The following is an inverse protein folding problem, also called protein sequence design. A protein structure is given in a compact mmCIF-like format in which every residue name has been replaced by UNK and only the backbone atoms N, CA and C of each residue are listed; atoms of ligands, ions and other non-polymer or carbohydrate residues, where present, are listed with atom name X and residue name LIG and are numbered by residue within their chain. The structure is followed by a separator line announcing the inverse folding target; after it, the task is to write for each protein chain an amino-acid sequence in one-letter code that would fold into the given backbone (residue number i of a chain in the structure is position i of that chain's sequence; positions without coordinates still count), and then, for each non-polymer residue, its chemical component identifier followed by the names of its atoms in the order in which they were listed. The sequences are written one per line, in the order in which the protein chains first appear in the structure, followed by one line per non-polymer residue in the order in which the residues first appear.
data_IF_185128425858
#
_entry.id   IF_185128425858
#
_cell.length_a   1.000
_cell.length_b   1.000
_cell.length_c   1.000
_cell.angle_alpha   90.00
_cell.angle_beta   90.00
_cell.angle_gamma   90.00
#
_symmetry.space_group_name_H-M   'P 1'
#
loop_
_entity.id
_entity.type
_entity.pdbx_description
1 polymer ?
#
# COMPACT_ATOMS: atom_id res chain seq x y z
N UNK A 1 39.47 1.12 13.26
CA UNK A 1 38.62 -0.04 14.15
C UNK A 1 36.82 0.47 14.26
N UNK A 2 36.66 1.28 15.12
CA UNK A 2 35.47 2.05 15.43
C UNK A 2 34.23 2.40 13.84
N UNK A 3 35.06 2.75 13.21
CA UNK A 3 34.46 3.14 12.08
C UNK A 3 34.27 2.09 10.88
N UNK A 4 35.22 1.10 10.68
CA UNK A 4 34.79 -0.24 10.02
C UNK A 4 33.47 -0.51 10.72
N UNK A 5 33.60 -0.86 11.60
CA UNK A 5 31.99 -1.67 12.49
C UNK A 5 31.01 -0.84 11.94
N UNK A 6 31.15 0.38 12.93
CA UNK A 6 29.78 1.27 12.64
C UNK A 6 29.70 1.42 10.63
N UNK A 7 30.41 1.05 10.02
CA UNK A 7 30.22 1.09 8.26
C UNK A 7 29.30 -0.38 8.11
N UNK A 8 30.36 -1.31 9.06
CA UNK A 8 29.33 -2.22 8.53
C UNK A 8 28.14 -2.29 8.70
N UNK A 9 27.54 -2.01 10.04
CA UNK A 9 26.38 -2.26 10.62
C UNK A 9 25.31 -0.72 9.83
N UNK A 10 25.67 -0.37 9.49
CA UNK A 10 24.86 1.00 8.37
C UNK A 10 24.77 0.10 7.24
N UNK A 11 25.76 -0.68 6.88
CA UNK A 11 25.79 -1.38 5.51
C UNK A 11 24.68 -2.33 5.32
N UNK A 12 24.38 -2.81 6.73
CA UNK A 12 23.13 -4.03 6.91
C UNK A 12 21.94 -3.23 6.78
N UNK A 13 21.54 -2.39 6.93
CA UNK A 13 20.33 -1.46 7.20
C UNK A 13 20.28 -0.74 5.67
N UNK A 14 21.56 -0.59 4.75
CA UNK A 14 21.51 0.57 3.52
C UNK A 14 21.29 -0.55 2.51
N UNK A 15 21.98 -1.56 1.99
CA UNK A 15 21.87 -2.26 1.22
C UNK A 15 21.33 -3.58 0.63
N UNK A 16 20.59 -3.23 -0.37
CA UNK A 16 19.32 -4.09 -0.63
C UNK A 16 19.61 -5.79 -0.43
N UNK A 17 18.90 -6.60 0.32
CA UNK A 17 18.81 -8.06 0.39
C UNK A 17 19.62 -8.70 1.53
N UNK A 18 20.36 -7.31 2.13
CA UNK A 18 21.00 -7.97 3.59
C UNK A 18 19.39 -8.32 4.95
N UNK A 19 20.09 -8.80 5.53
CA UNK A 19 18.36 -9.28 6.83
C UNK A 19 18.51 -7.61 7.44
N UNK A 20 19.42 -6.61 7.83
CA UNK A 20 18.97 -5.30 8.24
C UNK A 20 18.20 -4.50 7.21
N UNK A 21 18.26 -4.46 5.73
CA UNK A 21 17.25 -4.05 5.28
C UNK A 21 16.20 -4.50 5.29
N UNK A 22 16.10 -6.11 5.67
CA UNK A 22 14.75 -6.35 5.56
C UNK A 22 13.99 -5.78 6.67
N UNK A 23 14.83 -6.23 7.68
CA UNK A 23 14.22 -5.91 9.04
C UNK A 23 13.65 -4.29 8.82
N UNK A 24 14.52 -3.50 8.33
CA UNK A 24 14.05 -1.66 7.71
C UNK A 24 13.01 -1.90 7.28
N UNK A 25 12.43 -2.69 5.95
CA UNK A 25 11.34 -2.31 5.70
C UNK A 25 10.04 -3.37 6.02
N UNK A 26 10.28 -4.48 6.97
CA UNK A 26 9.35 -5.00 7.78
C UNK A 26 8.80 -3.79 8.94
N UNK A 27 9.47 -3.04 9.46
CA UNK A 27 9.74 -2.29 10.69
C UNK A 27 8.72 -1.02 9.84
N UNK A 28 9.25 -0.41 8.89
CA UNK A 28 8.56 0.49 7.97
C UNK A 28 6.72 -0.02 7.69
N UNK A 29 6.71 -1.16 7.15
CA UNK A 29 5.69 -1.54 6.89
C UNK A 29 4.99 -1.67 8.28
N UNK A 30 5.23 -1.97 9.52
CA UNK A 30 4.46 -2.13 10.69
C UNK A 30 4.17 -0.82 11.23
N UNK A 31 4.96 -0.21 11.35
CA UNK A 31 4.86 1.51 11.55
C UNK A 31 3.95 2.41 10.84
N UNK A 32 3.86 1.71 9.64
CA UNK A 32 2.93 2.43 8.15
C UNK A 32 1.33 2.14 8.58
N UNK A 33 1.32 0.80 8.59
CA UNK A 33 -0.19 0.03 8.73
C UNK A 33 -0.35 0.54 10.44
N UNK A 34 0.12 0.91 11.32
CA UNK A 34 -0.06 0.92 12.34
C UNK A 34 -0.54 2.48 12.49
N UNK A 35 0.48 3.41 11.96
CA UNK A 35 -0.27 5.21 11.50
C UNK A 35 -1.52 4.91 10.73
N UNK A 36 -1.63 4.20 9.36
CA UNK A 36 -2.56 4.25 9.08
C UNK A 36 -4.04 3.37 9.39
N UNK A 37 -3.94 2.74 10.11
CA UNK A 37 -4.88 2.00 10.96
C UNK A 37 -5.62 2.81 12.05
N UNK A 38 -4.94 3.92 12.68
CA UNK A 38 -5.28 4.63 13.28
C UNK A 38 -6.84 5.70 12.36
N UNK A 39 -6.11 6.04 11.20
CA UNK A 39 -7.45 6.59 10.35
C UNK A 39 -8.34 6.20 9.93
N UNK A 40 -8.32 4.68 9.82
CA UNK A 40 -9.55 3.70 9.91
C UNK A 40 -10.25 3.62 11.09
N UNK A 41 -9.49 3.78 11.69
CA UNK A 41 -10.42 2.99 13.32
C UNK A 41 -11.12 4.25 13.42
N UNK A 42 -10.82 5.83 13.80
CA UNK A 42 -11.65 7.30 13.43
C UNK A 42 -12.80 6.94 12.63
N UNK A 43 -12.94 6.97 10.99
CA UNK A 43 -13.58 7.00 10.23
C UNK A 43 -14.80 5.96 10.10
N UNK A 44 -14.01 4.26 10.29
CA UNK A 44 -14.86 3.72 10.45
C UNK A 44 -15.66 2.92 11.52
N UNK A 45 -15.22 2.99 12.85
CA UNK A 45 -15.27 2.56 13.99
C UNK A 45 -15.83 3.52 14.60
N UNK A 46 -15.59 4.76 14.47
CA UNK A 46 -15.92 6.44 15.20
C UNK A 46 -14.85 5.91 16.55
N UNK A 47 -14.01 5.62 16.58
CA UNK A 47 -13.06 5.14 17.39
C UNK A 47 -12.44 6.62 18.15
N UNK A 48 -12.01 6.50 19.07
CA UNK A 48 -10.57 7.58 19.57
C UNK A 48 -9.52 7.17 19.13
N UNK A 49 -8.97 8.43 18.81
CA UNK A 49 -7.84 8.29 18.05
C UNK A 49 -6.63 7.54 18.72
N UNK A 50 -5.66 6.52 18.43
CA UNK A 50 -4.97 5.86 18.40
C UNK A 50 -3.35 6.47 19.31
N UNK A 51 -3.14 7.56 18.50
CA UNK A 51 -2.15 8.32 18.80
C UNK A 51 -2.64 9.72 19.02
N UNK A 52 -1.43 10.25 20.11
CA UNK A 52 -1.96 11.80 20.35
C UNK A 52 -1.49 12.86 19.96
N UNK A 53 -1.11 12.26 18.43
CA UNK A 53 -0.94 13.78 17.58
C UNK A 53 -1.44 14.39 17.03
N UNK A 54 -1.73 15.50 16.69
CA UNK A 54 -2.68 16.33 16.92
C UNK A 54 -3.86 16.01 17.35
N UNK A 55 -4.34 15.44 18.34
CA UNK A 55 -5.47 15.20 18.96
C UNK A 55 -5.71 15.77 20.51
N UNK A 56 -6.62 16.43 20.33
CA UNK A 56 -7.07 16.72 22.18
C UNK A 56 -7.28 15.45 23.19
N UNK A 57 -7.97 14.61 22.67
CA UNK A 57 -8.02 13.32 23.45
C UNK A 57 -7.80 11.76 22.72
N UNK A 58 -7.16 11.12 23.29
CA UNK A 58 -6.53 9.81 22.61
C UNK A 58 -7.01 8.61 23.35
N UNK A 59 -6.63 7.44 23.10
CA UNK A 59 -7.16 5.93 23.91
C UNK A 59 -5.90 6.19 25.47
N UNK A 60 -5.10 6.70 25.37
CA UNK A 60 -4.24 7.39 26.21
C UNK A 60 -3.03 5.67 26.62
N UNK A 61 -1.98 5.96 27.05
CA UNK A 61 -1.65 4.85 27.65
C UNK A 61 -1.55 3.82 27.99
N UNK A 62 -2.57 3.87 29.04
CA UNK A 62 -3.81 2.50 29.59
C UNK A 62 -4.37 1.61 28.16
N UNK A 63 -4.90 2.96 27.74
CA UNK A 63 -6.15 2.53 26.37
C UNK A 63 -4.77 1.45 25.58
N UNK A 64 -3.50 1.83 25.17
CA UNK A 64 -2.67 0.55 24.49
C UNK A 64 -2.81 -0.36 24.79
N UNK A 65 -2.94 -0.47 26.12
CA UNK A 65 -2.89 -2.13 26.24
C UNK A 65 -4.01 -2.52 26.50
N UNK A 66 -5.24 -2.19 26.52
CA UNK A 66 -6.32 -2.61 26.40
C UNK A 66 -6.35 -2.99 24.51
N UNK A 67 -5.96 -1.85 24.06
CA UNK A 67 -6.49 -2.03 22.12
C UNK A 67 -6.28 -2.89 21.62
N UNK A 68 -5.02 -4.42 22.03
CA UNK A 68 -5.07 -5.29 21.66
C UNK A 68 -6.11 -6.54 22.09
N UNK A 69 -7.20 -6.11 22.69
CA UNK A 69 -8.33 -6.77 23.28
C UNK A 69 -9.30 -6.77 22.36
N UNK A 70 -9.64 -5.08 21.39
CA UNK A 70 -10.20 -4.77 20.86
C UNK A 70 -10.48 -5.65 19.36
N UNK A 71 -11.25 -6.06 19.09
CA UNK A 71 -11.70 -6.99 18.22
C UNK A 71 -12.01 -5.97 17.03
N UNK A 72 -12.46 -4.66 16.69
CA UNK A 72 -12.61 -3.74 16.24
C UNK A 72 -11.13 -3.05 15.26
N UNK A 73 -10.59 -3.21 16.48
CA UNK A 73 -8.76 -2.57 16.29
C UNK A 73 -8.03 -3.30 15.24
N UNK A 74 -8.00 -4.73 15.05
CA UNK A 74 -7.87 -6.30 14.45
C UNK A 74 -8.34 -5.84 12.95
N UNK A 75 -9.90 -5.58 13.12
CA UNK A 75 -10.73 -5.34 11.67
C UNK A 75 -9.72 -3.74 11.21
N UNK A 76 -9.68 -2.91 11.99
CA UNK A 76 -9.31 -1.62 11.00
C UNK A 76 -7.32 -2.09 10.62
N UNK A 77 -6.64 -2.53 11.46
CA UNK A 77 -5.58 -3.30 10.94
C UNK A 77 -5.67 -3.89 9.74
N UNK A 78 -6.32 -4.82 9.64
CA UNK A 78 -6.30 -5.93 8.75
C UNK A 78 -6.96 -5.02 7.09
N UNK A 79 -7.68 -4.26 7.35
CA UNK A 79 -8.22 -3.27 6.07
C UNK A 79 -7.02 -2.16 6.12
N UNK A 80 -6.37 -1.46 6.67
CA UNK A 80 -5.36 -0.87 6.36
C UNK A 80 -4.06 -1.77 6.15
N UNK A 81 -3.84 -2.77 6.60
CA UNK A 81 -2.79 -3.53 5.73
C UNK A 81 -2.73 -4.29 3.94
N UNK A 82 -4.09 -4.69 3.95
CA UNK A 82 -4.80 -4.69 2.68
C UNK A 82 -4.49 -3.62 2.06
N UNK A 83 -5.27 -2.19 2.25
CA UNK A 83 -4.83 -0.86 1.69
C UNK A 83 -3.36 -0.71 0.87
N UNK A 84 -2.41 -0.78 1.86
CA UNK A 84 -1.09 -0.41 1.63
C UNK A 84 -0.44 -1.71 0.99
N UNK A 85 -0.80 -3.18 1.01
CA UNK A 85 -0.37 -4.07 0.27
C UNK A 85 -0.88 -3.73 -1.19
N UNK A 86 -2.24 -3.41 -1.14
CA UNK A 86 -2.68 -2.90 -2.50
C UNK A 86 -1.85 -1.64 -3.31
N UNK A 87 -1.91 -0.53 -2.97
CA UNK A 87 -1.29 0.35 -3.25
C UNK A 87 0.21 0.45 -3.70
N UNK A 88 1.02 -0.64 -2.59
CA UNK A 88 2.42 -0.49 -2.83
C UNK A 88 2.45 -1.70 -4.21
N UNK A 89 1.23 -2.56 -4.80
CA UNK A 89 1.27 -3.75 -5.64
C UNK A 89 0.92 -2.64 -7.03
N UNK A 90 0.40 -1.20 -6.90
CA UNK A 90 0.52 -0.78 -8.31
C UNK A 90 1.20 0.17 -8.23
N UNK A 91 1.81 0.41 -7.36
CA UNK A 91 2.81 1.44 -7.59
C UNK A 91 4.56 0.72 -8.60
N UNK A 92 4.30 -0.73 -8.15
CA UNK A 92 5.29 -1.87 -8.99
C UNK A 92 4.83 -2.23 -10.40
N UNK A 93 4.72 -2.07 -11.22
CA UNK A 93 4.34 -2.49 -12.18
C UNK A 93 4.44 -4.28 -12.31
N UNK A 94 4.09 -5.46 -13.06
CA UNK A 94 5.05 -6.56 -13.30
C UNK A 94 6.03 -6.68 -13.81
N UNK A 95 6.84 -7.44 -12.77
CA UNK A 95 8.51 -7.53 -13.37
C UNK A 95 8.11 -7.81 -15.16
N UNK A 96 9.19 -7.60 -15.98
CA UNK A 96 9.13 -7.33 -17.21
C UNK A 96 9.08 -9.10 -17.89
N UNK A 97 10.18 -9.87 -17.11
CA UNK A 97 9.79 -11.50 -17.40
C UNK A 97 8.18 -11.96 -17.16
N UNK A 98 7.95 -11.44 -15.91
CA UNK A 98 6.75 -12.04 -15.41
C UNK A 98 5.71 -11.68 -16.42
N UNK A 99 5.41 -10.43 -16.34
CA UNK A 99 4.46 -9.82 -17.56
C UNK A 99 4.97 -10.68 -19.09
N UNK A 100 5.98 -10.89 -19.49
CA UNK A 100 6.58 -11.01 -20.57
C UNK A 100 5.78 -13.24 -20.79
N UNK A 101 5.97 -13.75 -19.70
CA UNK A 101 5.70 -15.55 -19.31
C UNK A 101 4.14 -15.19 -19.11
N UNK A 102 3.38 -14.51 -18.97
CA UNK A 102 1.56 -14.16 -18.53
C UNK A 102 1.11 -14.18 -19.72
N UNK A 103 2.29 -12.65 -20.76
CA UNK A 103 1.62 -12.87 -21.98
C UNK A 103 1.84 -13.71 -23.27
N UNK A 104 2.95 -14.83 -22.79
CA UNK A 104 3.21 -15.82 -23.96
C UNK A 104 2.40 -17.01 -23.11
N UNK A 105 2.10 -17.42 -21.99
CA UNK A 105 0.83 -18.11 -21.83
C UNK A 105 -0.72 -17.77 -22.20
N UNK A 106 -0.77 -16.15 -21.77
CA UNK A 106 -2.35 -15.69 -22.68
C UNK A 106 -2.29 -16.12 -24.22
N UNK A 107 -1.09 -16.17 -24.56
CA UNK A 107 -1.18 -16.54 -26.03
C UNK A 107 -1.76 -17.97 -26.63
N UNK A 108 -2.23 -18.79 -26.17
CA UNK A 108 -2.18 -19.75 -26.21
C UNK A 108 -3.05 -20.72 -25.55
N UNK A 109 -4.42 -20.39 -26.63
CA UNK A 109 -6.10 -20.71 -26.81
C UNK A 109 -5.68 -21.18 -28.38
N UNK A 110 -5.52 -22.77 -28.50
CA UNK A 110 -5.84 -23.76 -29.71
C UNK A 110 -7.35 -23.94 -30.02
N UNK A 111 -8.00 -22.85 -30.80
CA UNK A 111 -9.59 -22.76 -31.24
C UNK A 111 -9.66 -23.93 -31.67
N UNK A 112 -10.86 -24.84 -30.51
CA UNK A 112 -10.77 -26.27 -31.44
C UNK A 112 -11.96 -26.63 -32.37
N UNK A 113 -12.48 -25.20 -33.18
CA UNK A 113 -13.09 -25.09 -34.86
C UNK A 113 -13.40 -24.03 -35.88
N UNK A 114 -12.97 -24.14 -36.51
CA UNK A 114 -12.77 -22.79 -37.67
C UNK A 114 -14.43 -22.13 -37.45
N UNK A 115 -14.78 -20.96 -37.76
CA UNK A 115 -16.21 -20.19 -37.39
C UNK A 115 -16.05 -19.96 -39.11
N UNK A 116 -17.66 -20.41 -39.57
CA UNK A 116 -18.13 -20.86 -40.54
C UNK A 116 -18.68 -19.31 -41.24
N UNK A 117 -18.35 -18.39 -40.55
CA UNK A 117 -18.52 -16.86 -41.42
C UNK A 117 -17.33 -16.32 -41.60
N UNK A 118 -16.93 -15.30 -42.53
CA UNK A 118 -15.56 -14.31 -42.83
C UNK A 118 -15.12 -13.67 -42.01
N UNK A 119 -14.75 -13.73 -40.48
CA UNK A 119 -14.57 -12.96 -39.49
C UNK A 119 -13.39 -12.25 -39.75
N UNK A 120 -13.10 -11.08 -39.90
CA UNK A 120 -11.66 -10.86 -40.37
C UNK A 120 -11.03 -10.47 -39.12
N UNK A 121 -10.10 -11.50 -38.94
CA UNK A 121 -9.64 -12.49 -38.06
C UNK A 121 -8.41 -11.61 -37.81
N UNK A 122 -8.13 -10.03 -38.84
CA UNK A 122 -7.15 -9.15 -38.10
C UNK A 122 -7.26 -8.28 -37.21
N UNK A 123 -8.42 -7.96 -37.67
CA UNK A 123 -9.39 -6.74 -36.70
C UNK A 123 -9.91 -7.63 -35.21
N UNK A 124 -9.83 -8.95 -35.51
CA UNK A 124 -10.10 -9.61 -34.25
C UNK A 124 -9.40 -9.81 -33.08
N UNK A 125 -8.12 -10.40 -33.61
CA UNK A 125 -6.81 -10.39 -33.09
C UNK A 125 -5.95 -9.28 -32.55
N UNK A 126 -6.24 -7.80 -33.67
CA UNK A 126 -5.81 -6.94 -33.04
C UNK A 126 -6.09 -6.21 -32.12
N UNK A 127 -7.68 -6.52 -31.60
CA UNK A 127 -8.76 -6.08 -30.39
C UNK A 127 -8.49 -6.83 -29.10
N UNK A 128 -8.00 -8.10 -29.51
CA UNK A 128 -7.36 -8.94 -28.47
C UNK A 128 -6.42 -8.75 -27.98
N UNK A 129 -5.00 -8.40 -29.20
CA UNK A 129 -4.10 -8.00 -28.74
C UNK A 129 -4.14 -6.79 -28.39
N UNK A 130 -5.04 -5.57 -28.56
CA UNK A 130 -5.32 -4.78 -27.50
C UNK A 130 -5.66 -4.66 -26.34
N UNK A 131 -6.42 -5.41 -26.29
CA UNK A 131 -7.44 -6.16 -25.15
C UNK A 131 -6.40 -6.92 -24.11
N UNK A 132 -5.22 -8.24 -24.70
CA UNK A 132 -4.83 -8.83 -23.75
C UNK A 132 -3.46 -8.11 -22.53
N UNK A 133 -4.50 -7.97 -21.45
CA UNK A 133 -3.50 -6.96 -20.42
C UNK A 133 -4.38 -5.50 -19.81
N UNK A 134 -5.20 -5.03 -20.93
CA UNK A 134 -5.85 -4.19 -21.29
C UNK A 134 -7.05 -4.31 -20.02
N UNK A 135 -7.58 -5.07 -20.06
CA UNK A 135 -8.63 -5.49 -18.83
C UNK A 135 -8.13 -5.58 -17.44
N UNK A 136 -6.82 -6.69 -17.29
CA UNK A 136 -6.32 -6.55 -15.99
C UNK A 136 -5.68 -5.02 -15.84
N UNK A 137 -5.20 -4.61 -17.04
CA UNK A 137 -4.57 -3.34 -16.22
C UNK A 137 -5.48 -1.89 -15.69
N UNK A 138 -6.41 -1.94 -16.39
CA UNK A 138 -8.08 -1.35 -16.41
C UNK A 138 -8.47 -1.43 -14.91
N UNK A 139 -9.19 -2.68 -14.63
CA UNK A 139 -9.41 -3.44 -13.19
C UNK A 139 -8.36 -3.26 -12.36
N UNK A 140 -7.17 -3.59 -12.11
CA UNK A 140 -6.20 -3.56 -11.50
C UNK A 140 -5.86 -2.28 -10.84
N UNK A 141 -5.98 -1.12 -12.04
CA UNK A 141 -5.64 0.18 -12.10
C UNK A 141 -7.10 0.99 -11.00
N UNK A 142 -8.33 0.19 -11.65
CA UNK A 142 -9.23 1.40 -10.88
C UNK A 142 -9.78 0.18 -9.49
N UNK A 143 -9.11 -0.63 -9.16
CA UNK A 143 -8.80 -1.17 -7.71
C UNK A 143 -7.87 -0.50 -7.23
N UNK A 144 -6.43 -0.27 -7.99
CA UNK A 144 -5.63 0.52 -7.64
C UNK A 144 -5.93 2.28 -6.76
N UNK A 145 -6.63 2.68 -7.39
CA UNK A 145 -7.25 4.49 -7.48
C UNK A 145 -8.37 4.43 -6.62
N UNK A 146 -9.31 3.12 -6.35
CA UNK A 146 -9.94 3.17 -5.40
C UNK A 146 -9.22 2.98 -4.06
N UNK A 147 -8.35 2.33 -3.61
CA UNK A 147 -7.25 1.87 -2.53
C UNK A 147 -7.23 3.10 -2.12
N UNK A 148 -5.99 4.31 -3.19
CA UNK A 148 -5.97 5.47 -2.95
C UNK A 148 -7.17 6.37 -2.70
N UNK A 149 -7.73 6.50 -3.35
CA UNK A 149 -8.96 7.74 -2.88
C UNK A 149 -9.56 6.85 -1.05
N UNK A 150 -9.52 5.39 -0.88
CA UNK A 150 -10.01 5.13 0.03
C UNK A 150 -8.75 5.75 1.51
N UNK A 151 -7.43 5.58 1.00
CA UNK A 151 -6.81 5.93 1.67
C UNK A 151 -6.42 7.22 2.24
N UNK A 152 -6.75 8.32 1.08
CA UNK A 152 -6.56 9.62 1.03
C UNK A 152 -7.67 10.15 2.08
N UNK A 153 -9.18 9.63 1.37
CA UNK A 153 -10.35 10.26 2.26
C UNK A 153 -9.86 9.79 3.84
N UNK A 154 -10.15 8.46 4.45
CA UNK A 154 -9.89 7.97 5.73
C UNK A 154 -8.53 8.94 6.38
N UNK A 155 -7.59 9.29 6.33
CA UNK A 155 -6.36 9.82 6.13
C UNK A 155 -7.01 11.29 6.60
N UNK A 156 -7.16 11.75 5.53
CA UNK A 156 -7.80 13.59 5.83
C UNK A 156 -9.18 13.25 6.80
N UNK A 157 -10.23 12.57 6.84
CA UNK A 157 -11.46 12.62 7.81
C UNK A 157 -10.94 12.08 8.56
N UNK A 158 -10.35 11.70 9.08
CA UNK A 158 -9.52 10.92 10.59
C UNK A 158 -8.76 12.43 11.47
N UNK A 159 -7.81 12.59 10.41
CA UNK A 159 -7.13 13.51 10.62
C UNK A 159 -7.25 15.08 9.59
N UNK A 160 -8.83 15.83 9.95
CA UNK A 160 -8.58 16.91 9.21
C UNK A 160 -7.46 18.05 9.67
N UNK A 161 -6.51 18.20 8.26
CA UNK A 161 -5.84 19.66 8.90
C UNK A 161 -6.10 20.78 9.00
N UNK A 162 -7.18 20.84 8.26
CA UNK A 162 -8.39 22.28 8.30
C UNK A 162 -8.91 22.90 9.63
N UNK A 163 -8.93 21.92 10.44
CA UNK A 163 -9.83 21.95 12.07
C UNK A 163 -9.15 23.21 12.92
N UNK A 164 -7.66 23.22 12.40
CA UNK A 164 -6.28 24.19 13.31
C UNK A 164 -6.70 25.34 12.35
N UNK A 165 -6.56 26.54 13.50
CA UNK A 165 -5.94 27.69 12.84
C UNK A 165 -5.42 28.46 13.12
N UNK A 166 -3.83 27.69 13.52
CA UNK A 166 -2.62 27.81 13.23
C UNK A 166 -2.18 27.17 12.05
N UNK A 167 -1.35 28.21 10.98
CA UNK A 167 -0.68 27.54 9.70
C UNK A 167 0.37 26.57 10.33
N UNK A 168 0.92 26.79 10.97
CA UNK A 168 2.30 25.64 11.73
C UNK A 168 1.45 24.04 12.08
N UNK A 169 0.60 24.23 12.21
CA UNK A 169 -0.31 22.96 13.08
C UNK A 169 -1.21 21.78 11.78
N UNK A 170 -1.43 23.39 10.91
CA UNK A 170 -2.48 22.43 9.47
C UNK A 170 -0.68 22.16 8.73
N UNK A 171 -0.02 23.03 8.29
CA UNK A 171 1.40 22.02 8.27
C UNK A 171 1.52 20.62 8.34
N UNK A 172 2.01 20.43 9.63
CA UNK A 172 2.43 19.41 10.62
C UNK A 172 1.57 18.36 10.07
N UNK A 173 0.07 18.88 10.56
CA UNK A 173 -0.86 17.85 10.33
C UNK A 173 -1.00 16.96 9.26
N UNK A 174 -1.16 17.98 7.81
CA UNK A 174 -0.42 17.43 6.56
C UNK A 174 0.29 16.84 6.24
N UNK A 175 1.70 17.18 6.64
CA UNK A 175 2.61 16.31 6.76
C UNK A 175 2.78 14.74 7.46
N UNK A 176 2.12 14.82 8.26
CA UNK A 176 2.12 13.66 8.66
C UNK A 176 1.07 13.08 8.34
N UNK A 177 -0.23 13.35 8.02
CA UNK A 177 -0.90 12.12 7.12
C UNK A 177 -0.24 11.87 5.42
N UNK A 178 0.52 12.74 4.92
CA UNK A 178 1.04 12.19 3.74
C UNK A 178 2.37 11.13 4.19
N UNK A 179 2.75 11.56 5.25
CA UNK A 179 4.14 10.51 5.92
C UNK A 179 3.46 9.21 6.43
N UNK A 180 1.60 8.82 6.97
CA UNK A 180 1.35 8.09 7.22
C UNK A 180 1.21 7.17 6.33
N UNK A 181 0.27 7.77 5.42
CA UNK A 181 0.34 6.95 4.14
C UNK A 181 1.18 6.28 3.06
N UNK A 182 2.29 7.42 2.93
CA UNK A 182 3.63 6.47 2.06
C UNK A 182 4.61 5.43 3.34
N UNK A 183 4.29 6.06 4.22
CA UNK A 183 5.02 4.66 5.33
C UNK A 183 4.99 3.49 5.24
N UNK A 184 3.61 2.98 4.50
CA UNK A 184 3.03 1.83 4.73
C UNK A 184 4.01 1.24 3.52
N UNK A 185 3.35 1.95 2.52
CA UNK A 185 3.30 1.90 1.20
C UNK A 185 4.80 1.21 0.74
N UNK A 186 6.00 2.24 1.28
CA UNK A 186 7.44 2.37 1.18
C UNK A 186 8.32 1.15 2.09
N UNK A 187 7.41 0.58 2.89
CA UNK A 187 8.09 -0.51 4.20
C UNK A 187 7.66 -1.41 3.40
N UNK A 188 6.53 -1.72 3.04
CA UNK A 188 6.00 -3.20 2.43
C UNK A 188 6.82 -3.16 1.33
N UNK A 189 6.79 -2.51 0.48
CA UNK A 189 8.04 -2.11 -0.99
C UNK A 189 9.85 -2.75 -0.52
N UNK A 190 10.22 -2.31 0.41
CA UNK A 190 11.04 -2.38 0.79
C UNK A 190 11.34 -3.81 1.40
N UNK A 191 10.55 -4.29 2.44
CA UNK A 191 10.80 -5.71 2.80
C UNK A 191 10.29 -6.70 1.68
N UNK A 192 9.45 -6.49 0.86
CA UNK A 192 9.13 -7.34 -0.70
C UNK A 192 10.31 -7.90 -1.24
N UNK A 193 10.44 -6.40 -1.68
CA UNK A 193 12.24 -6.43 -2.56
C UNK A 193 13.19 -7.41 -1.55
N UNK A 194 13.35 -7.93 -0.48
CA UNK A 194 14.10 -8.76 0.25
C UNK A 194 13.73 -10.14 0.60
N UNK A 195 12.27 -10.51 0.04
CA UNK A 195 12.03 -11.36 -0.01
C UNK A 195 12.86 -12.24 -1.01
#
# INVERSE_FOLDING_TARGET
LPVIFISHIIAQFVTPGTPGYKLVGAIGFWIGTLLSTDSIWQVLFQGKPIFPWFEQEWIGWIGWLQLPFNVLFWISFGISALVQVMEARTLRGKDPNQAKHEFEDSKQYTLGTKPTGNIDLTVALWGDYKAAGMKERHTGGAIALFFWVLDITTTFVGRNPFRYTNPGLILACFAYNVASMMAGEIGYNIWKLTK
#
